data_IF_219503303169
#
_entry.id   IF_219503303169
#
_cell.length_a   1.000
_cell.length_b   1.000
_cell.length_c   1.000
_cell.angle_alpha   90.00
_cell.angle_beta   90.00
_cell.angle_gamma   90.00
#
_symmetry.space_group_name_H-M   'P 1'
#
loop_
_entity.id
_entity.type
_entity.pdbx_description
1 polymer ?
#
# COMPACT_ATOMS: atom_id res chain seq x y z
N UNK A 1 16.36 -13.52 -32.89
CA UNK A 1 16.24 -13.38 -31.66
C UNK A 1 14.88 -13.89 -31.10
N UNK A 2 13.47 -14.51 -31.80
CA UNK A 2 12.68 -13.98 -31.99
C UNK A 2 11.84 -16.03 -31.74
N UNK A 3 12.51 -16.69 -31.57
CA UNK A 3 11.94 -18.29 -31.73
C UNK A 3 12.65 -19.22 -30.71
N UNK A 4 12.65 -18.08 -29.16
CA UNK A 4 12.90 -19.14 -27.96
C UNK A 4 11.08 -18.65 -26.96
N UNK A 5 10.12 -17.66 -27.26
CA UNK A 5 9.21 -17.75 -27.28
C UNK A 5 7.88 -18.72 -26.89
N UNK A 6 8.26 -19.39 -28.18
CA UNK A 6 6.73 -20.02 -28.21
C UNK A 6 7.29 -21.68 -28.08
N UNK A 7 9.01 -21.96 -27.62
CA UNK A 7 9.00 -23.29 -27.10
C UNK A 7 8.46 -23.29 -25.76
N UNK A 8 8.90 -21.60 -24.87
CA UNK A 8 8.24 -22.24 -23.58
C UNK A 8 6.70 -21.89 -23.09
N UNK A 9 6.10 -21.56 -24.23
CA UNK A 9 4.60 -21.95 -23.99
C UNK A 9 4.06 -23.03 -24.36
N UNK A 10 4.60 -23.87 -25.38
CA UNK A 10 4.47 -24.82 -25.67
C UNK A 10 4.76 -25.76 -24.32
N UNK A 11 5.58 -26.16 -23.90
CA UNK A 11 6.40 -26.96 -22.81
C UNK A 11 5.14 -26.57 -21.68
N UNK A 12 4.92 -25.86 -21.65
CA UNK A 12 3.72 -25.05 -20.37
C UNK A 12 2.80 -25.53 -20.38
N UNK A 13 2.07 -25.64 -21.73
CA UNK A 13 0.58 -25.88 -22.16
C UNK A 13 0.96 -27.88 -22.22
N UNK A 14 1.89 -28.20 -22.67
CA UNK A 14 2.39 -30.18 -23.03
C UNK A 14 2.32 -30.55 -21.59
N UNK A 15 3.04 -29.76 -20.35
CA UNK A 15 3.56 -30.34 -18.91
C UNK A 15 1.54 -30.00 -18.30
N UNK A 16 0.94 -28.86 -18.87
CA UNK A 16 -0.19 -28.66 -18.30
C UNK A 16 -1.44 -29.95 -18.90
N UNK A 17 -1.39 -30.41 -19.53
CA UNK A 17 -2.48 -31.67 -20.59
C UNK A 17 -2.19 -32.75 -19.87
N UNK A 18 -0.99 -33.14 -19.40
CA UNK A 18 -0.11 -34.31 -19.02
C UNK A 18 0.05 -34.95 -17.68
N UNK A 19 -0.37 -33.39 -17.12
CA UNK A 19 0.45 -33.90 -15.55
C UNK A 19 -0.84 -33.37 -14.28
N UNK A 20 -1.71 -32.23 -15.25
CA UNK A 20 -2.67 -31.11 -14.36
C UNK A 20 -3.96 -31.51 -14.31
N UNK A 21 -4.58 -32.37 -15.14
CA UNK A 21 -5.98 -33.47 -14.94
C UNK A 21 -6.44 -33.38 -13.95
N UNK A 22 -7.27 -33.25 -13.90
CA UNK A 22 -8.54 -33.64 -12.25
C UNK A 22 -8.46 -35.03 -12.42
N UNK A 23 -8.28 -36.39 -11.51
CA UNK A 23 -8.84 -37.36 -11.50
C UNK A 23 -10.24 -37.50 -11.18
N UNK A 24 -11.05 -38.26 -12.40
CA UNK A 24 -12.58 -38.13 -12.60
C UNK A 24 -13.07 -38.48 -10.95
N UNK A 25 -12.15 -39.51 -9.83
CA UNK A 25 -12.45 -39.48 -8.79
C UNK A 25 -11.53 -40.02 -7.71
N UNK A 26 -11.50 -40.32 -5.95
CA UNK A 26 -10.26 -40.53 -5.84
C UNK A 26 -9.47 -42.37 -5.48
N UNK A 27 -10.61 -42.42 -6.17
CA UNK A 27 -10.06 -44.22 -6.30
C UNK A 27 -8.62 -44.44 -7.35
N UNK A 28 -9.24 -43.89 -8.59
CA UNK A 28 -8.48 -43.52 -9.42
C UNK A 28 -7.12 -42.90 -9.61
N UNK A 29 -7.19 -41.62 -8.57
CA UNK A 29 -6.04 -41.60 -8.19
C UNK A 29 -4.85 -41.99 -7.00
N UNK A 30 -5.75 -43.10 -5.91
CA UNK A 30 -4.95 -43.98 -5.18
C UNK A 30 -4.36 -44.78 -5.77
N UNK A 31 -4.99 -45.23 -6.95
CA UNK A 31 -4.08 -46.47 -7.79
C UNK A 31 -3.42 -46.09 -8.85
N UNK A 32 -3.15 -44.74 -9.43
CA UNK A 32 -2.37 -44.22 -9.98
C UNK A 32 -0.70 -43.70 -8.81
N UNK A 33 -0.77 -43.58 -7.68
CA UNK A 33 0.46 -43.63 -6.99
C UNK A 33 1.19 -44.58 -6.68
N UNK A 34 2.11 -44.41 -7.44
CA UNK A 34 2.85 -45.89 -6.95
C UNK A 34 4.16 -45.82 -6.09
N UNK A 35 4.29 -44.54 -5.24
CA UNK A 35 5.61 -44.01 -4.47
C UNK A 35 4.93 -43.93 -3.27
N UNK A 36 3.51 -43.75 -3.09
CA UNK A 36 3.31 -43.32 -1.64
C UNK A 36 2.32 -44.85 -0.96
N UNK A 37 2.77 -45.27 0.30
CA UNK A 37 1.80 -46.54 0.40
C UNK A 37 0.50 -46.06 0.74
N UNK A 38 -0.84 -46.72 0.36
CA UNK A 38 -2.30 -46.31 0.00
C UNK A 38 -2.95 -46.42 1.46
N UNK A 39 -2.68 -46.68 2.46
CA UNK A 39 -2.59 -46.17 3.70
C UNK A 39 -2.80 -44.47 3.97
N UNK A 40 -1.47 -44.26 4.12
CA UNK A 40 -0.60 -42.78 3.98
C UNK A 40 -1.61 -41.90 3.19
N UNK A 41 -2.05 -42.25 2.20
CA UNK A 41 -2.68 -41.41 1.35
C UNK A 41 -4.04 -41.17 1.46
N UNK A 42 -4.68 -42.33 1.61
CA UNK A 42 -6.16 -42.49 2.61
C UNK A 42 -6.11 -41.88 3.63
N UNK A 43 -4.90 -41.75 4.45
CA UNK A 43 -5.42 -40.73 5.76
C UNK A 43 -5.28 -38.72 5.56
N UNK A 44 -4.03 -38.94 4.60
CA UNK A 44 -4.40 -37.35 3.75
C UNK A 44 -5.47 -37.00 3.09
N UNK A 45 -6.29 -37.78 2.44
CA UNK A 45 -7.12 -37.30 1.89
C UNK A 45 -8.74 -37.45 2.54
N UNK A 46 -8.54 -38.23 3.81
CA UNK A 46 -9.30 -38.31 4.82
C UNK A 46 -9.21 -36.99 5.65
N UNK A 47 -7.68 -36.09 5.89
CA UNK A 47 -7.64 -34.92 6.77
C UNK A 47 -8.21 -34.04 5.82
N UNK A 48 -7.85 -33.98 4.68
CA UNK A 48 -8.41 -33.14 3.57
C UNK A 48 -9.91 -32.73 3.46
N UNK A 49 -10.54 -33.86 3.56
CA UNK A 49 -12.23 -33.84 3.36
C UNK A 49 -13.14 -33.80 4.57
N UNK A 50 -12.08 -33.97 6.09
CA UNK A 50 -12.56 -33.75 7.17
C UNK A 50 -12.73 -32.04 7.51
N UNK A 51 -11.74 -31.03 6.29
CA UNK A 51 -11.77 -30.35 6.42
C UNK A 51 -12.62 -29.46 5.80
N UNK A 52 -13.48 -29.83 4.67
CA UNK A 52 -14.37 -29.77 4.05
C UNK A 52 -15.98 -29.67 4.81
N UNK A 53 -15.60 -30.38 5.33
CA UNK A 53 -16.47 -30.26 6.67
C UNK A 53 -16.54 -29.66 7.70
N UNK A 54 -17.12 -29.45 8.38
CA UNK A 54 -16.87 -28.58 9.44
C UNK A 54 -16.05 -28.55 11.14
N UNK A 55 -15.21 -30.01 10.53
CA UNK A 55 -14.01 -30.91 11.56
C UNK A 55 -12.87 -30.36 10.88
N UNK A 56 -12.40 -28.99 11.06
CA UNK A 56 -11.56 -28.30 10.09
C UNK A 56 -10.09 -28.73 11.05
N UNK A 57 -9.26 -30.30 10.57
CA UNK A 57 -8.45 -30.49 11.44
C UNK A 57 -7.22 -29.64 11.54
N UNK A 58 -6.39 -29.47 13.07
CA UNK A 58 -5.81 -28.71 13.56
C UNK A 58 -4.68 -28.52 13.30
N UNK A 59 -3.95 -27.38 12.39
CA UNK A 59 -2.20 -27.05 12.25
C UNK A 59 -0.96 -28.24 12.89
N UNK A 60 -1.43 -28.84 14.13
CA UNK A 60 -0.87 -29.69 15.02
C UNK A 60 -0.82 -31.15 13.87
N UNK A 61 -2.00 -31.90 14.08
CA UNK A 61 -2.56 -32.75 13.39
C UNK A 61 -1.59 -33.06 11.92
N UNK A 62 -2.15 -32.05 10.85
CA UNK A 62 -1.67 -31.54 9.83
C UNK A 62 0.05 -31.88 9.73
N UNK A 63 0.74 -31.32 10.83
CA UNK A 63 2.25 -31.27 10.90
C UNK A 63 2.37 -32.83 11.21
N UNK A 64 2.01 -32.95 11.96
CA UNK A 64 1.86 -34.72 12.60
C UNK A 64 2.22 -35.98 11.26
N UNK A 65 1.06 -35.55 10.45
CA UNK A 65 0.97 -36.64 9.42
C UNK A 65 1.91 -35.96 8.57
N UNK A 66 2.11 -35.10 7.71
CA UNK A 66 3.08 -34.51 6.87
C UNK A 66 4.26 -34.69 7.14
N UNK A 67 4.58 -34.91 8.20
CA UNK A 67 6.25 -35.09 8.55
C UNK A 67 6.80 -36.44 8.73
N UNK A 68 5.58 -37.18 9.03
CA UNK A 68 5.75 -38.59 9.09
C UNK A 68 6.43 -39.30 8.02
N UNK A 69 7.68 -39.87 9.00
CA UNK A 69 8.32 -40.75 7.50
C UNK A 69 7.88 -41.62 6.90
N UNK A 70 7.96 -42.06 5.87
CA UNK A 70 7.60 -43.10 4.67
C UNK A 70 8.35 -44.61 5.75
N UNK A 71 7.21 -45.42 5.82
CA UNK A 71 8.32 -46.95 6.28
C UNK A 71 9.22 -47.60 5.26
N UNK A 72 10.60 -47.80 5.84
CA UNK A 72 11.04 -48.81 4.78
C UNK A 72 12.26 -48.26 3.74
N UNK A 73 11.82 -46.49 4.06
CA UNK A 73 13.13 -45.39 3.10
C UNK A 73 13.83 -44.44 4.31
N UNK A 74 15.10 -45.33 3.79
CA UNK A 74 16.31 -44.59 4.25
C UNK A 74 16.29 -43.23 4.09
N UNK A 75 16.43 -42.26 5.05
CA UNK A 75 16.44 -41.17 4.98
C UNK A 75 18.38 -40.19 5.07
N UNK A 76 18.29 -39.39 4.70
CA UNK A 76 20.23 -39.11 5.27
C UNK A 76 20.39 -38.17 6.62
N UNK A 77 19.08 -37.77 6.69
CA UNK A 77 18.98 -36.94 8.43
C UNK A 77 18.27 -36.96 9.45
N UNK A 78 18.26 -37.52 10.18
CA UNK A 78 17.43 -37.98 11.67
C UNK A 78 16.08 -37.29 11.52
N UNK A 79 15.47 -37.98 12.11
CA UNK A 79 14.05 -36.92 12.32
C UNK A 79 13.46 -36.68 13.83
N UNK A 80 15.02 -36.13 14.17
CA UNK A 80 14.88 -35.99 16.15
C UNK A 80 14.52 -34.68 16.13
N UNK A 81 14.35 -33.02 15.28
CA UNK A 81 14.01 -32.04 15.44
C UNK A 81 12.19 -31.81 15.54
N UNK A 82 11.55 -32.83 13.90
CA UNK A 82 10.35 -33.51 14.33
C UNK A 82 9.81 -34.00 15.32
N UNK A 83 10.28 -34.68 15.84
CA UNK A 83 9.87 -35.39 17.12
C UNK A 83 10.02 -34.66 18.17
N UNK A 84 10.86 -33.72 18.68
CA UNK A 84 11.30 -33.33 19.85
C UNK A 84 9.89 -32.19 19.68
N UNK A 85 9.71 -31.22 18.57
CA UNK A 85 8.66 -30.67 18.20
C UNK A 85 7.08 -30.93 18.77
N UNK A 86 7.38 -32.37 17.81
CA UNK A 86 5.90 -33.01 17.90
C UNK A 86 5.65 -33.28 19.88
N UNK A 87 6.49 -33.91 20.62
CA UNK A 87 6.34 -33.93 21.60
C UNK A 87 5.95 -32.91 22.75
N UNK A 88 6.99 -31.30 22.03
CA UNK A 88 6.62 -30.18 22.91
C UNK A 88 5.51 -29.90 22.85
N UNK A 89 4.73 -29.63 21.61
CA UNK A 89 3.53 -29.39 21.15
C UNK A 89 2.25 -30.79 21.97
N UNK A 90 2.55 -31.73 22.12
CA UNK A 90 1.86 -32.71 23.15
C UNK A 90 1.87 -32.47 25.03
N UNK A 91 3.49 -32.26 25.09
CA UNK A 91 3.53 -31.63 26.51
C UNK A 91 2.75 -30.40 26.69
N UNK A 92 2.95 -29.16 26.17
CA UNK A 92 1.83 -28.00 26.19
C UNK A 92 0.55 -28.31 25.99
N UNK A 93 0.02 -29.42 25.43
CA UNK A 93 -1.50 -29.84 25.28
C UNK A 93 -1.93 -30.41 26.68
N UNK A 94 -0.99 -31.13 27.49
CA UNK A 94 -1.37 -31.67 28.32
C UNK A 94 -1.12 -30.83 29.70
N UNK A 95 -0.61 -29.87 29.94
CA UNK A 95 -0.24 -29.00 30.86
C UNK A 95 -1.76 -28.07 30.83
N UNK A 96 -2.18 -27.64 29.51
CA UNK A 96 -3.61 -26.97 29.65
C UNK A 96 -4.86 -27.63 30.13
N UNK A 97 -4.82 -28.87 30.01
CA UNK A 97 -5.59 -29.66 30.48
C UNK A 97 -5.87 -29.46 32.28
N UNK A 98 -4.88 -29.45 32.81
CA UNK A 98 -4.66 -28.89 34.16
C UNK A 98 -4.88 -27.81 34.80
N UNK A 99 -4.80 -27.26 34.13
CA UNK A 99 -5.01 -25.27 34.50
C UNK A 99 -5.97 -24.80 33.26
N UNK A 100 -7.25 -24.78 33.99
CA UNK A 100 -8.16 -24.28 33.13
C UNK A 100 -8.89 -23.00 32.72
N UNK A 101 -7.75 -21.84 32.65
CA UNK A 101 -7.64 -20.80 32.37
C UNK A 101 -7.48 -19.98 31.27
N UNK A 102 -6.61 -20.21 30.13
CA UNK A 102 -6.64 -20.17 29.08
C UNK A 102 -6.16 -21.41 28.01
N UNK A 103 -6.92 -21.35 26.76
CA UNK A 103 -6.29 -22.62 25.72
C UNK A 103 -5.48 -21.71 24.81
N UNK A 104 -4.45 -22.35 25.21
CA UNK A 104 -2.63 -21.68 24.68
C UNK A 104 -2.96 -23.16 23.56
N UNK A 105 -2.26 -22.14 22.34
CA UNK A 105 -2.12 -22.73 20.73
C UNK A 105 -0.59 -23.24 21.02
N UNK A 106 -0.77 -24.75 21.04
CA UNK A 106 0.40 -25.79 21.32
C UNK A 106 1.30 -25.47 20.10
N UNK A 107 0.68 -25.64 19.06
CA UNK A 107 1.31 -25.18 17.65
C UNK A 107 2.51 -23.90 17.62
N UNK A 108 0.88 -23.16 17.56
CA UNK A 108 1.49 -21.71 17.66
C UNK A 108 2.96 -21.13 18.64
N UNK A 109 2.87 -22.09 19.72
CA UNK A 109 3.44 -21.57 20.77
C UNK A 109 4.91 -22.44 20.11
N UNK A 110 5.23 -23.36 20.00
CA UNK A 110 6.08 -24.37 19.12
C UNK A 110 6.76 -23.59 18.13
N UNK A 111 6.22 -23.26 17.19
CA UNK A 111 6.25 -23.16 15.76
C UNK A 111 6.47 -21.12 15.59
N UNK A 112 6.17 -20.50 16.95
CA UNK A 112 6.10 -19.32 16.45
C UNK A 112 4.50 -18.77 16.28
N UNK A 113 4.15 -17.70 16.78
CA UNK A 113 3.13 -17.49 16.11
C UNK A 113 3.30 -16.69 14.94
N UNK A 114 2.08 -16.44 13.74
CA UNK A 114 2.56 -16.26 12.25
C UNK A 114 2.04 -14.64 12.49
N UNK A 115 3.53 -14.52 10.90
CA UNK A 115 3.95 -13.23 10.88
C UNK A 115 2.40 -12.42 10.05
N UNK A 116 2.48 -11.65 10.53
CA UNK A 116 1.59 -10.63 9.60
C UNK A 116 1.34 -10.30 8.13
N UNK A 117 0.76 -10.53 7.37
CA UNK A 117 0.26 -10.47 5.92
C UNK A 117 1.14 -11.84 5.19
N UNK A 118 1.26 -12.89 6.11
CA UNK A 118 1.92 -13.95 5.53
C UNK A 118 1.03 -15.13 6.21
N UNK A 119 0.83 -16.33 5.13
CA UNK A 119 -0.18 -17.70 5.84
C UNK A 119 0.71 -18.52 5.44
N UNK A 120 1.14 -19.01 6.33
CA UNK A 120 1.88 -20.87 6.45
C UNK A 120 0.20 -21.72 5.74
N UNK A 121 0.89 -22.10 4.67
CA UNK A 121 0.10 -23.08 3.99
C UNK A 121 -0.40 -24.70 4.21
N UNK A 122 1.24 -24.83 5.20
CA UNK A 122 0.91 -26.75 5.56
C UNK A 122 0.59 -27.31 4.53
N UNK A 123 1.33 -27.24 3.44
CA UNK A 123 0.79 -27.94 1.98
C UNK A 123 0.14 -28.48 1.50
N UNK A 124 -1.64 -26.69 2.00
CA UNK A 124 -2.48 -26.94 1.05
C UNK A 124 -1.84 -25.89 0.10
N UNK A 125 -2.63 -25.88 -1.10
CA UNK A 125 -2.89 -25.26 -2.45
C UNK A 125 -3.52 -23.80 -1.94
N UNK A 126 -2.80 -23.05 -2.41
CA UNK A 126 -3.30 -21.29 -2.39
C UNK A 126 -4.80 -21.62 -2.62
N UNK A 127 -6.17 -21.39 -1.91
CA UNK A 127 -7.52 -20.88 -2.09
C UNK A 127 -7.40 -19.48 -2.10
N UNK A 128 -9.03 -18.81 -2.69
CA UNK A 128 -8.93 -17.48 -3.36
C UNK A 128 -9.82 -17.36 -1.48
N UNK A 129 -10.13 -17.72 -0.88
CA UNK A 129 -10.74 -17.40 0.43
C UNK A 129 -9.14 -17.24 1.42
N UNK A 130 -8.40 -18.16 1.03
CA UNK A 130 -6.99 -17.97 1.79
C UNK A 130 -5.94 -16.50 1.87
N UNK A 131 -6.20 -16.45 0.56
CA UNK A 131 -5.82 -14.89 0.46
C UNK A 131 -6.19 -13.77 0.69
N UNK A 132 -7.80 -14.44 0.52
CA UNK A 132 -8.63 -12.84 1.19
C UNK A 132 -8.54 -13.48 2.76
N UNK A 133 -7.61 -13.13 3.54
CA UNK A 133 -7.35 -13.18 5.14
C UNK A 133 -8.65 -13.02 5.57
N UNK A 134 -9.58 -13.98 6.26
CA UNK A 134 -10.52 -13.54 7.38
C UNK A 134 -10.50 -12.30 7.98
N UNK A 135 -11.67 -11.47 7.93
CA UNK A 135 -11.90 -10.40 8.50
C UNK A 135 -12.25 -10.82 9.93
N UNK A 136 -11.41 -11.41 10.49
CA UNK A 136 -11.94 -11.90 11.68
C UNK A 136 -10.63 -11.46 12.39
N UNK A 137 -10.38 -10.79 13.43
CA UNK A 137 -9.62 -9.83 14.52
C UNK A 137 -8.73 -8.81 13.95
N UNK A 138 -9.80 -7.68 13.16
CA UNK A 138 -9.81 -6.32 13.79
C UNK A 138 -10.45 -5.93 14.75
N UNK A 139 -10.46 -6.50 15.88
CA UNK A 139 -11.62 -6.11 17.10
C UNK A 139 -10.65 -5.50 18.25
N UNK A 140 -9.72 -4.41 17.83
CA UNK A 140 -8.73 -3.55 18.46
C UNK A 140 -8.63 -2.17 17.80
N UNK A 141 -8.51 -2.10 16.91
CA UNK A 141 -8.25 -1.03 16.11
C UNK A 141 -9.36 0.10 15.62
N UNK A 142 -10.44 0.24 15.95
CA UNK A 142 -11.48 1.18 16.03
C UNK A 142 -11.16 2.66 16.41
N UNK A 143 -10.59 2.74 18.15
CA UNK A 143 -10.48 3.89 19.09
C UNK A 143 -8.96 4.53 18.63
N UNK A 144 -7.69 3.63 18.15
CA UNK A 144 -6.85 4.17 17.95
C UNK A 144 -6.71 4.84 16.54
N UNK A 145 -7.38 4.96 15.70
CA UNK A 145 -7.35 5.52 14.72
C UNK A 145 -8.09 7.41 14.68
N UNK A 146 -9.39 6.82 15.46
CA UNK A 146 -9.58 8.73 15.51
C UNK A 146 -8.72 9.21 16.92
N UNK A 147 -8.10 8.90 17.30
CA UNK A 147 -6.82 9.52 18.22
C UNK A 147 -5.85 9.85 17.26
N UNK A 148 -5.47 9.33 16.43
CA UNK A 148 -4.54 9.63 15.41
C UNK A 148 -5.11 10.87 14.64
N UNK A 149 -6.26 10.49 14.07
CA UNK A 149 -6.83 11.61 12.95
C UNK A 149 -7.43 13.07 13.63
N UNK A 150 -7.70 13.07 15.07
CA UNK A 150 -7.38 14.28 15.50
C UNK A 150 -6.46 14.82 16.43
N UNK A 151 -5.74 14.05 16.61
CA UNK A 151 -4.28 14.60 16.80
C UNK A 151 -3.38 15.06 15.13
N UNK A 152 -3.84 14.86 14.43
CA UNK A 152 -3.86 15.42 12.85
C UNK A 152 -4.02 16.74 12.42
N UNK A 153 -5.55 16.58 12.37
CA UNK A 153 -6.77 18.07 12.44
C UNK A 153 -6.09 19.04 13.90
N UNK A 154 -5.66 18.62 14.85
CA UNK A 154 -5.18 19.90 15.78
C UNK A 154 -4.12 20.72 15.06
N UNK A 155 -2.92 19.81 14.57
CA UNK A 155 -1.88 19.75 14.10
C UNK A 155 -2.05 20.70 12.87
N UNK A 156 -3.00 20.30 12.04
CA UNK A 156 -3.40 21.20 10.77
C UNK A 156 -4.39 22.33 11.30
N UNK A 157 -4.81 22.89 12.20
CA UNK A 157 -5.38 23.71 12.37
C UNK A 157 -4.31 25.06 13.00
N UNK A 158 -3.55 24.17 13.82
CA UNK A 158 -2.02 25.22 14.35
C UNK A 158 -1.39 25.76 13.44
N UNK A 159 -1.40 25.34 12.02
CA UNK A 159 -0.23 25.89 11.32
C UNK A 159 -0.89 26.66 10.23
N UNK A 160 -2.53 26.22 9.93
CA UNK A 160 -3.01 27.01 9.35
C UNK A 160 -3.21 28.52 10.15
N UNK A 161 -3.22 28.82 11.41
CA UNK A 161 -3.17 30.03 12.21
C UNK A 161 -2.00 30.59 11.99
N UNK A 162 -0.81 29.73 12.49
CA UNK A 162 0.47 30.31 12.01
C UNK A 162 0.69 30.94 10.52
N UNK A 163 0.41 29.78 9.72
CA UNK A 163 0.16 30.91 8.05
C UNK A 163 -0.65 31.99 8.11
N UNK A 164 -1.80 32.36 8.70
CA UNK A 164 -2.65 33.32 8.78
C UNK A 164 -1.67 34.97 9.37
N UNK A 165 -1.34 34.02 10.49
CA UNK A 165 -0.22 35.50 11.16
C UNK A 165 0.89 35.88 10.68
N UNK A 166 2.14 34.63 10.14
CA UNK A 166 3.21 35.06 8.93
C UNK A 166 2.60 36.41 8.10
N UNK A 167 1.17 35.55 7.39
CA UNK A 167 0.61 36.47 6.33
C UNK A 167 0.61 37.55 6.77
N UNK A 168 -0.71 38.15 7.88
CA UNK A 168 -0.30 39.64 8.58
C UNK A 168 0.92 40.52 8.80
N UNK A 169 1.61 39.57 9.58
CA UNK A 169 2.89 40.24 9.87
C UNK A 169 3.90 40.54 8.26
N UNK A 170 3.87 39.96 7.58
CA UNK A 170 4.20 40.34 6.04
C UNK A 170 3.45 41.57 5.18
N UNK A 171 2.66 41.35 5.34
CA UNK A 171 1.58 42.35 5.27
C UNK A 171 1.56 43.98 5.90
N UNK A 172 1.98 44.11 7.19
CA UNK A 172 2.27 44.93 7.75
C UNK A 172 4.24 45.55 7.72
N UNK A 173 4.55 44.21 7.51
CA UNK A 173 5.68 45.19 7.23
C UNK A 173 6.01 45.61 5.85
N UNK A 174 5.43 45.18 4.49
CA UNK A 174 5.14 46.22 3.28
C UNK A 174 4.63 47.17 3.62
N UNK A 175 3.77 47.59 4.43
CA UNK A 175 3.14 49.15 4.33
C UNK A 175 3.80 49.61 5.52
N UNK A 176 4.34 49.39 6.52
CA UNK A 176 5.73 50.11 7.12
C UNK A 176 6.96 50.04 6.53
N UNK A 177 7.01 49.48 5.16
CA UNK A 177 8.46 49.74 4.25
C UNK A 177 7.64 50.85 3.35
N UNK A 178 6.58 50.60 2.89
CA UNK A 178 6.31 51.95 2.24
C UNK A 178 5.98 53.11 2.63
N UNK A 179 5.48 53.18 3.82
CA UNK A 179 5.11 54.30 4.51
C UNK A 179 6.80 55.27 4.63
N UNK A 180 7.77 54.45 5.46
CA UNK A 180 9.15 54.60 5.85
C UNK A 180 10.02 55.31 3.61
N UNK A 181 9.39 54.95 3.30
CA UNK A 181 9.90 55.32 1.76
C UNK A 181 9.27 56.68 1.43
N UNK A 182 7.66 56.66 1.65
CA UNK A 182 7.27 58.03 1.18
C UNK A 182 7.68 58.96 1.66
N UNK A 183 8.01 58.75 3.42
CA UNK A 183 8.09 59.68 4.05
C UNK A 183 9.61 60.46 3.68
N UNK A 184 10.68 59.01 3.47
CA UNK A 184 12.06 59.74 3.12
C UNK A 184 11.77 60.63 1.72
N UNK A 185 11.61 60.16 1.06
CA UNK A 185 11.08 60.73 -0.34
C UNK A 185 10.66 62.08 -0.18
N UNK A 186 9.15 62.51 1.03
CA UNK A 186 8.79 63.55 0.95
C UNK A 186 9.74 64.97 2.08
N UNK A 187 10.84 64.05 2.79
CA UNK A 187 11.89 65.11 3.50
C UNK A 187 12.49 65.24 2.42
N UNK A 188 13.06 64.61 1.53
CA UNK A 188 14.16 64.81 0.75
C UNK A 188 13.69 65.71 -0.42
N UNK A 189 12.84 66.18 -0.77
CA UNK A 189 11.88 66.90 -1.24
C UNK A 189 11.90 68.18 -0.73
N UNK A 190 11.25 68.17 0.24
CA UNK A 190 11.50 68.96 1.07
C UNK A 190 12.55 69.97 1.43
N UNK A 191 13.87 69.78 1.84
CA UNK A 191 15.23 69.77 1.90
C UNK A 191 15.70 70.20 0.20
N UNK A 192 15.00 70.32 -0.71
CA UNK A 192 15.62 70.19 -2.38
C UNK A 192 15.48 71.73 -2.57
N UNK A 193 14.74 72.34 -1.66
CA UNK A 193 14.37 73.70 -2.43
C UNK A 193 13.14 74.20 -3.24
N UNK A 194 12.34 73.46 -3.58
CA UNK A 194 11.80 73.30 -5.32
C UNK A 194 10.22 73.54 -4.58
N UNK A 195 9.90 73.99 -5.05
CA UNK A 195 8.15 74.43 -4.75
C UNK A 195 7.40 73.41 -5.34
N UNK A 196 7.06 73.02 -4.89
CA UNK A 196 6.04 71.93 -4.47
C UNK A 196 4.99 72.32 -4.04
N UNK A 197 3.72 71.71 -4.66
CA UNK A 197 2.37 71.90 -4.54
C UNK A 197 1.44 70.97 -3.85
N UNK A 198 1.05 71.90 -2.66
CA UNK A 198 0.84 70.78 -1.18
C UNK A 198 -0.36 69.68 -1.35
N UNK A 199 -0.73 70.18 -2.90
CA UNK A 199 -2.17 68.94 -3.75
C UNK A 199 -1.31 67.63 -3.99
N UNK A 200 -0.05 68.10 -4.26
CA UNK A 200 0.59 66.75 -4.87
C UNK A 200 1.67 65.93 -3.59
N UNK A 201 1.39 66.63 -2.87
CA UNK A 201 2.09 66.15 -1.24
C UNK A 201 1.13 65.30 -0.78
N UNK A 202 0.21 66.04 -0.35
CA UNK A 202 -1.78 64.91 -0.22
C UNK A 202 -1.30 64.01 -0.87
N UNK A 203 -1.37 63.95 -2.19
CA UNK A 203 -1.90 62.51 -3.32
C UNK A 203 -0.75 61.33 -3.00
N UNK A 204 0.16 61.64 -2.54
CA UNK A 204 1.34 61.02 -2.34
C UNK A 204 1.09 60.21 -0.97
N UNK A 205 0.37 60.80 0.00
CA UNK A 205 -0.32 60.26 1.00
C UNK A 205 -1.24 59.41 0.81
N UNK A 206 -2.25 59.89 0.01
CA UNK A 206 -3.10 59.32 -0.34
C UNK A 206 -2.88 57.91 -0.91
N UNK A 207 -2.38 57.53 -2.18
CA UNK A 207 -1.96 56.69 -2.85
C UNK A 207 -1.27 55.37 -2.37
N UNK A 208 -0.84 55.92 -0.69
CA UNK A 208 -0.28 54.40 -0.48
C UNK A 208 -1.64 53.50 0.32
N UNK A 209 -2.93 54.19 0.64
CA UNK A 209 -4.19 53.38 1.23
C UNK A 209 -4.69 52.45 -0.44
N UNK A 210 -4.91 53.07 -1.05
CA UNK A 210 -5.49 52.35 -2.68
C UNK A 210 -4.98 51.51 -3.80
N UNK A 211 -4.87 50.52 -3.58
CA UNK A 211 -4.89 49.22 -4.72
C UNK A 211 -3.77 49.71 -5.53
N UNK A 212 -2.82 48.18 -5.36
CA UNK A 212 -2.28 47.62 -6.27
C UNK A 212 -2.32 46.59 -6.51
N UNK A 213 -2.68 46.37 -7.83
CA UNK A 213 -3.59 44.94 -8.51
C UNK A 213 -3.61 45.39 -10.13
N UNK A 214 -2.52 45.46 -10.72
CA UNK A 214 -2.39 45.36 -12.17
C UNK A 214 -1.33 45.29 -12.55
N UNK A 215 -0.24 44.08 -12.44
CA UNK A 215 0.79 43.83 -13.05
C UNK A 215 0.27 42.57 -13.85
N UNK A 216 0.24 42.66 -15.48
CA UNK A 216 -0.52 41.82 -16.54
C UNK A 216 0.79 40.66 -16.72
N UNK A 217 0.59 39.51 -16.87
CA UNK A 217 1.78 38.61 -17.15
C UNK A 217 1.68 38.95 -18.69
N UNK A 218 2.84 38.75 -19.26
CA UNK A 218 2.66 38.43 -20.77
C UNK A 218 2.80 37.06 -21.53
N UNK A 219 1.41 37.22 -21.89
CA UNK A 219 1.42 35.83 -22.76
C UNK A 219 1.84 36.34 -24.22
N UNK A 220 2.81 35.48 -24.52
CA UNK A 220 3.13 35.96 -26.35
C UNK A 220 2.82 34.13 -27.02
N UNK A 221 1.19 34.80 -27.35
CA UNK A 221 0.92 33.57 -28.80
C UNK A 221 1.89 33.54 -29.21
N UNK A 222 1.89 32.66 -30.41
CA UNK A 222 2.40 31.85 -31.40
C UNK A 222 1.83 31.04 -31.76
N UNK A 223 1.10 31.41 -32.76
CA UNK A 223 0.44 30.50 -34.33
C UNK A 223 1.42 29.78 -35.08
N UNK A 224 1.63 28.25 -35.27
CA UNK A 224 1.70 27.83 -36.51
C UNK A 224 1.86 26.24 -36.62
N UNK A 225 0.30 26.10 -37.39
CA UNK A 225 0.45 24.59 -38.56
C UNK A 225 1.05 23.39 -38.79
N UNK A 226 0.61 22.43 -39.73
CA UNK A 226 -0.37 22.08 -40.40
C UNK A 226 -1.18 21.18 -39.90
N UNK A 227 -2.42 20.73 -40.72
CA UNK A 227 -3.26 19.51 -40.86
C UNK A 227 -2.18 18.64 -41.96
N UNK A 228 -2.44 17.18 -41.99
CA UNK A 228 -3.14 16.26 -42.67
C UNK A 228 -3.24 14.71 -42.30
N UNK A 229 -4.38 14.26 -43.23
CA UNK A 229 -5.38 13.20 -42.49
C UNK A 229 -4.40 12.01 -42.78
N UNK A 230 -5.24 11.16 -41.95
CA UNK A 230 -5.47 9.59 -42.28
C UNK A 230 -5.88 8.42 -41.06
N UNK A 231 -6.73 8.25 -41.04
CA UNK A 231 -7.33 6.89 -40.77
C UNK A 231 -7.83 6.09 -41.93
N UNK A 232 -7.97 4.85 -41.29
CA UNK A 232 -8.88 4.06 -40.53
C UNK A 232 -8.59 2.63 -39.80
N UNK A 233 -9.13 1.95 -38.69
CA UNK A 233 -9.70 0.85 -37.93
C UNK A 233 -8.70 -0.05 -37.80
N UNK A 234 -8.49 -0.73 -36.34
CA UNK A 234 -10.12 -0.99 -35.52
C UNK A 234 -9.57 -1.78 -34.44
N UNK A 235 -10.36 -1.96 -33.18
CA UNK A 235 -10.20 -2.47 -31.87
C UNK A 235 -9.10 -2.89 -31.36
N UNK A 236 -9.19 -3.14 -29.82
CA UNK A 236 -9.23 -3.77 -28.64
C UNK A 236 -9.22 -2.55 -27.54
N UNK A 237 -10.22 -3.35 -26.59
CA UNK A 237 -10.54 -2.21 -25.40
C UNK A 237 -9.12 -2.74 -24.37
N UNK A 238 -8.22 -1.61 -23.91
CA UNK A 238 -8.00 -1.92 -23.00
C UNK A 238 -8.23 -0.86 -21.82
N UNK A 239 -8.97 -1.20 -21.09
CA UNK A 239 -8.91 -0.31 -19.37
C UNK A 239 -8.26 0.09 -19.05
N UNK A 240 -8.10 1.09 -19.61
CA UNK A 240 -7.16 2.58 -18.37
C UNK A 240 -7.98 2.67 -17.13
N UNK A 241 -7.28 2.61 -16.62
CA UNK A 241 -7.57 3.62 -14.74
C UNK A 241 -7.50 4.59 -14.79
N UNK A 242 -8.14 5.17 -14.89
CA UNK A 242 -8.17 7.19 -15.07
C UNK A 242 -8.36 7.54 -13.74
N UNK A 243 -7.18 7.33 -12.96
CA UNK A 243 -6.85 8.59 -12.33
C UNK A 243 -7.15 10.06 -12.04
N UNK A 244 -8.91 10.13 -11.66
CA UNK A 244 -8.87 11.62 -11.47
C UNK A 244 -8.16 12.39 -10.02
N UNK A 245 -7.10 12.75 -10.94
CA UNK A 245 -6.37 13.69 -9.87
C UNK A 245 -7.22 14.97 -10.16
N UNK A 246 -7.68 15.86 -9.04
CA UNK A 246 -7.87 17.13 -9.63
C UNK A 246 -6.70 18.11 -10.17
N UNK A 247 -7.35 19.26 -10.79
CA UNK A 247 -6.52 19.90 -11.24
C UNK A 247 -5.68 20.70 -10.34
N UNK A 248 -5.81 20.83 -8.99
CA UNK A 248 -5.41 21.26 -7.67
C UNK A 248 -3.87 20.79 -7.49
N UNK A 249 -3.96 19.50 -7.76
CA UNK A 249 -2.82 18.88 -7.29
C UNK A 249 -1.31 18.28 -9.27
N UNK A 250 -1.86 18.76 -10.10
CA UNK A 250 -1.07 18.96 -10.77
C UNK A 250 -0.28 20.27 -10.87
N UNK A 251 -1.30 21.14 -10.31
CA UNK A 251 -0.61 22.84 -9.76
C UNK A 251 1.01 22.12 -9.01
N UNK A 252 0.34 21.95 -7.81
CA UNK A 252 1.54 22.12 -6.79
C UNK A 252 2.40 20.87 -6.94
N UNK A 253 2.67 20.02 -7.98
CA UNK A 253 3.70 18.67 -8.81
C UNK A 253 4.52 19.77 -9.31
N UNK A 254 3.85 20.51 -10.63
CA UNK A 254 4.35 21.42 -11.46
C UNK A 254 5.62 22.29 -10.85
N UNK A 255 5.17 23.36 -9.70
CA UNK A 255 5.39 23.93 -8.83
C UNK A 255 6.79 23.00 -8.75
N UNK A 256 6.91 22.59 -7.84
CA UNK A 256 7.86 21.63 -7.43
C UNK A 256 9.06 21.45 -7.57
N UNK A 257 8.90 20.83 -9.08
CA UNK A 257 10.07 20.51 -10.47
C UNK A 257 10.45 21.84 -10.73
N UNK A 258 9.42 23.15 -10.83
CA UNK A 258 10.31 23.74 -11.17
C UNK A 258 11.18 25.10 -10.26
N UNK A 259 11.37 24.53 -8.62
CA UNK A 259 12.08 25.62 -7.54
C UNK A 259 13.24 24.78 -7.25
N UNK A 260 13.82 23.09 -7.88
CA UNK A 260 14.74 22.53 -7.50
C UNK A 260 15.23 22.00 -8.81
N UNK A 261 15.21 22.21 -10.26
CA UNK A 261 16.78 21.93 -10.70
C UNK A 261 18.14 21.00 -9.96
N UNK A 262 18.44 20.17 -10.27
CA UNK A 262 19.72 19.72 -9.49
C UNK A 262 20.67 20.72 -10.14
#
# INVERSE_FOLDING_TARGET
>A
MLAVHGRHDARKFDLKTHHFDAYANDQIRMEKSDDVPTSQFKELLNIKKKRETNNTPSPKEFFVVTRKRKPNRSYKDTDEDTASKIAEMENIEMQQNEDGNETIDAFASVMGSKHPGRLRLYGIGVTKTTLKGKVENFEASSNATNDLVKKMEDRMLRMEEKIEEHKEQFDQQKTTMRQEIVEDVITKLQRSGLPIDVNVLATLLDVSSTRETNIRPIHRSSTSSNNQASSPGANSSKCLLAAKLSSSVYTVIAIFFKLFPD
#
